data_IF_222905863062
#
_entry.id   IF_222905863062
#
_cell.length_a   1.000
_cell.length_b   1.000
_cell.length_c   1.000
_cell.angle_alpha   90.00
_cell.angle_beta   90.00
_cell.angle_gamma   90.00
#
_symmetry.space_group_name_H-M   'P 1'
#
loop_
_entity.id
_entity.type
_entity.pdbx_description
1 polymer ?
#
# COMPACT_ATOMS: atom_id res chain seq x y z
N UNK A 1 15.73 -2.05 7.48
CA UNK A 1 15.68 -0.64 6.84
C UNK A 1 15.97 -0.51 5.16
N UNK A 2 14.77 -0.50 4.60
CA UNK A 2 15.38 -0.35 3.10
C UNK A 2 14.09 0.22 2.27
N UNK A 3 14.36 1.42 2.27
CA UNK A 3 13.77 2.66 1.73
C UNK A 3 13.14 1.86 -0.04
N UNK A 4 14.09 1.61 -0.34
CA UNK A 4 13.92 1.37 -1.62
C UNK A 4 12.90 0.26 -2.50
N UNK A 5 12.17 -0.27 -1.84
CA UNK A 5 11.21 -1.30 -2.00
C UNK A 5 9.54 -0.56 -2.33
N UNK A 6 9.20 0.61 -2.01
CA UNK A 6 8.24 1.30 -2.11
C UNK A 6 7.35 1.11 -3.98
N UNK A 7 8.37 1.12 -4.93
CA UNK A 7 7.60 0.95 -6.23
C UNK A 7 6.98 -0.99 -6.79
N UNK A 8 8.35 -1.76 -5.90
CA UNK A 8 7.87 -3.20 -5.97
C UNK A 8 6.16 -3.66 -4.94
N UNK A 9 6.27 -3.07 -3.81
CA UNK A 9 5.35 -3.13 -3.24
C UNK A 9 3.74 -2.34 -3.77
N UNK A 10 4.04 -1.28 -4.49
CA UNK A 10 3.26 -0.86 -5.19
C UNK A 10 2.54 -1.64 -5.97
N UNK A 11 3.68 -2.07 -6.99
CA UNK A 11 3.25 -2.98 -7.71
C UNK A 11 2.46 -4.47 -7.03
N UNK A 12 2.78 -4.96 -5.98
CA UNK A 12 2.27 -5.83 -5.42
C UNK A 12 0.61 -5.83 -5.39
N UNK A 13 0.67 -4.74 -4.81
CA UNK A 13 -0.66 -4.10 -4.52
C UNK A 13 -1.13 -3.87 -5.47
N UNK A 14 -1.28 -3.01 -6.63
CA UNK A 14 -1.74 -3.30 -8.12
C UNK A 14 -1.65 -4.44 -8.42
N UNK A 15 -0.57 -5.56 -8.36
CA UNK A 15 -1.37 -7.26 -9.18
C UNK A 15 -2.24 -7.63 -8.27
N UNK A 16 -2.72 -7.54 -7.25
CA UNK A 16 -3.81 -7.87 -5.72
C UNK A 16 -5.18 -7.10 -6.18
N UNK A 17 -5.07 -6.46 -7.28
CA UNK A 17 -6.52 -5.94 -7.78
C UNK A 17 -6.72 -4.29 -7.03
N UNK A 18 -6.11 -3.90 -6.25
CA UNK A 18 -6.44 -2.66 -5.87
C UNK A 18 -6.03 -1.55 -6.72
N UNK A 19 -6.43 -0.04 -6.63
CA UNK A 19 -6.55 1.00 -7.85
C UNK A 19 -5.40 1.95 -7.67
N UNK A 20 -4.85 2.39 -8.33
CA UNK A 20 -4.43 3.43 -8.01
C UNK A 20 -4.63 4.63 -6.84
N UNK A 21 -6.16 4.70 -7.40
CA UNK A 21 -6.84 5.62 -6.16
C UNK A 21 -7.29 5.28 -4.77
N UNK A 22 -7.21 3.52 -4.77
CA UNK A 22 -7.63 2.91 -4.12
C UNK A 22 -6.42 3.22 -2.34
N UNK A 23 -5.32 2.84 -3.35
CA UNK A 23 -4.10 3.30 -2.55
C UNK A 23 -3.54 4.89 -2.61
N UNK A 24 -4.19 5.85 -3.09
CA UNK A 24 -3.89 7.18 -3.04
C UNK A 24 -4.51 7.54 -1.71
N UNK A 25 -6.02 7.30 -2.00
CA UNK A 25 -6.77 7.46 -0.81
C UNK A 25 -6.39 7.11 0.72
N UNK A 26 -6.13 5.91 0.47
CA UNK A 26 -5.44 5.21 1.72
C UNK A 26 -3.86 5.60 2.29
N UNK A 27 -3.37 5.91 1.73
CA UNK A 27 -1.73 7.16 1.48
C UNK A 27 -2.28 8.58 2.06
N UNK A 28 -3.51 9.18 2.16
CA UNK A 28 -3.65 10.04 2.05
C UNK A 28 -2.76 10.97 1.25
N UNK A 29 -2.55 11.17 -0.33
CA UNK A 29 -1.83 11.38 -1.15
C UNK A 29 -2.67 11.65 -2.46
N UNK A 30 -2.05 12.11 -3.18
CA UNK A 30 -2.52 12.51 -4.97
C UNK A 30 -2.12 11.00 -5.81
N UNK A 31 -2.77 10.65 -6.45
CA UNK A 31 -2.39 9.62 -7.20
C UNK A 31 -0.97 10.22 -8.17
N UNK A 32 -1.17 11.10 -8.90
CA UNK A 32 0.11 11.62 -9.01
C UNK A 32 1.13 11.24 -7.92
N UNK A 33 1.18 11.10 -7.04
CA UNK A 33 2.49 11.22 -5.67
C UNK A 33 2.57 9.91 -6.18
N UNK A 34 1.19 8.86 -5.64
CA UNK A 34 1.48 7.01 -6.03
C UNK A 34 2.34 7.25 -7.36
N UNK A 35 2.10 7.78 -8.62
CA UNK A 35 2.70 7.16 -10.10
C UNK A 35 4.45 8.04 -9.84
N UNK A 36 4.25 8.76 -9.39
CA UNK A 36 5.92 9.27 -9.26
C UNK A 36 7.36 8.59 -8.36
N UNK A 37 6.07 7.50 -7.05
CA UNK A 37 6.77 6.88 -6.59
C UNK A 37 7.07 5.43 -7.00
N UNK A 38 6.56 5.11 -8.10
CA UNK A 38 6.04 4.00 -8.78
C UNK A 38 7.12 4.07 -9.47
N UNK A 39 7.46 5.15 -10.23
CA UNK A 39 8.66 5.47 -11.26
C UNK A 39 10.12 5.80 -10.93
N UNK A 40 9.90 5.92 -9.25
CA UNK A 40 11.01 6.21 -9.04
C UNK A 40 11.34 7.92 -8.41
N UNK A 41 10.64 8.09 -9.34
CA UNK A 41 10.98 10.11 -9.42
C UNK A 41 10.33 10.50 -7.65
N UNK A 42 10.37 9.84 -6.82
CA UNK A 42 10.10 10.40 -5.41
C UNK A 42 10.64 8.87 -4.61
N UNK A 43 12.17 9.36 -4.54
CA UNK A 43 12.65 8.52 -3.69
C UNK A 43 12.87 8.70 -1.90
N UNK A 44 11.85 9.51 -1.58
CA UNK A 44 11.42 9.41 -0.10
C UNK A 44 10.06 10.35 0.13
N UNK A 45 8.81 9.94 -0.72
CA UNK A 45 7.51 10.05 -0.25
C UNK A 45 7.61 10.51 1.43
N UNK A 46 7.14 11.24 1.48
CA UNK A 46 6.77 11.64 2.90
C UNK A 46 6.17 10.89 3.97
N UNK A 47 7.15 10.26 4.88
CA UNK A 47 6.86 9.20 5.70
C UNK A 47 5.59 8.61 6.08
N UNK A 48 4.87 9.78 5.82
CA UNK A 48 3.23 8.79 5.89
C UNK A 48 2.64 7.97 4.73
N UNK A 49 2.98 8.47 3.46
CA UNK A 49 2.50 7.69 2.34
C UNK A 49 3.46 6.49 2.38
N UNK A 50 4.75 5.98 2.22
CA UNK A 50 5.62 5.31 2.64
C UNK A 50 5.27 4.42 3.83
N UNK A 51 4.79 4.74 4.89
CA UNK A 51 4.30 3.80 6.29
C UNK A 51 3.07 3.12 5.34
N UNK A 52 2.11 4.05 4.60
CA UNK A 52 0.59 3.35 4.66
C UNK A 52 1.24 1.91 3.39
N UNK A 53 1.51 2.61 2.44
CA UNK A 53 1.76 1.81 1.51
C UNK A 53 2.44 0.32 2.14
N UNK A 54 3.37 0.45 3.08
CA UNK A 54 3.93 -0.69 4.33
C UNK A 54 2.97 -1.34 4.85
N UNK A 55 2.12 -0.48 5.23
CA UNK A 55 0.91 -1.17 5.97
C UNK A 55 0.37 -1.94 4.84
N UNK A 56 -0.17 -1.31 3.80
CA UNK A 56 -1.11 -1.54 3.01
C UNK A 56 -0.70 -3.42 2.35
N UNK A 57 0.47 -3.20 2.16
CA UNK A 57 1.37 -4.12 1.64
C UNK A 57 1.19 -5.64 3.10
N UNK A 58 1.32 -5.15 3.99
CA UNK A 58 1.77 -5.89 5.18
C UNK A 58 0.28 -6.72 5.77
N UNK A 59 -0.76 -5.86 5.08
CA UNK A 59 -1.94 -6.08 5.59
C UNK A 59 -2.65 -7.30 4.56
N UNK A 60 -2.10 -7.00 2.96
CA UNK A 60 -2.16 -8.20 1.72
C UNK A 60 -1.49 -9.45 2.05
N UNK A 61 0.10 -9.28 2.25
CA UNK A 61 0.54 -10.21 2.75
C UNK A 61 0.57 -11.02 3.66
N UNK A 62 -0.47 -10.35 4.94
CA UNK A 62 -1.00 -11.41 5.73
C UNK A 62 -1.92 -11.98 5.13
N UNK A 63 -2.66 -13.35 4.99
CA UNK A 63 -3.52 -13.38 4.76
C UNK A 63 -4.66 -12.97 5.90
N UNK A 64 -5.14 -11.93 5.76
CA UNK A 64 -6.49 -11.78 6.87
C UNK A 64 -7.37 -13.31 6.72
N UNK A 65 -6.76 -14.12 7.94
CA UNK A 65 -8.67 -14.88 7.72
C UNK A 65 -8.89 -13.46 8.08
N UNK A 66 -9.72 -13.82 7.48
CA UNK A 66 -11.83 -13.36 7.93
C UNK A 66 -12.01 -14.44 8.34
N UNK A 67 -11.52 -14.57 9.77
CA UNK A 67 -11.74 -15.31 10.80
C UNK A 67 -11.89 -14.22 12.18
N UNK A 68 -12.85 -13.46 11.97
CA UNK A 68 -13.66 -12.95 13.00
C UNK A 68 -15.21 -14.15 13.49
N UNK A 69 -14.40 -14.93 14.18
CA UNK A 69 -15.17 -16.43 14.08
C UNK A 69 -17.12 -16.28 13.94
N UNK A 70 -17.77 -16.90 13.89
CA UNK A 70 -18.80 -17.38 14.04
C UNK A 70 -19.40 -16.92 15.74
N UNK A 71 -20.73 -16.86 16.34
CA UNK A 71 -21.36 -16.74 17.42
C UNK A 71 -21.45 -15.88 17.73
N UNK A 72 -22.85 -14.83 18.81
CA UNK A 72 -23.92 -15.65 19.18
C UNK A 72 -24.44 -14.65 19.26
N UNK A 73 -26.08 -14.07 18.92
CA UNK A 73 -27.16 -15.27 19.86
C UNK A 73 -28.27 -15.03 19.25
#
# INVERSE_FOLDING_TARGET
>A
MSATDLPSKLDALLGSGLTYKAIAERAKCDISTIFRIRNGQISNPSYVAGTAIDQMHAELAKPSKKNSKRKVA
#
